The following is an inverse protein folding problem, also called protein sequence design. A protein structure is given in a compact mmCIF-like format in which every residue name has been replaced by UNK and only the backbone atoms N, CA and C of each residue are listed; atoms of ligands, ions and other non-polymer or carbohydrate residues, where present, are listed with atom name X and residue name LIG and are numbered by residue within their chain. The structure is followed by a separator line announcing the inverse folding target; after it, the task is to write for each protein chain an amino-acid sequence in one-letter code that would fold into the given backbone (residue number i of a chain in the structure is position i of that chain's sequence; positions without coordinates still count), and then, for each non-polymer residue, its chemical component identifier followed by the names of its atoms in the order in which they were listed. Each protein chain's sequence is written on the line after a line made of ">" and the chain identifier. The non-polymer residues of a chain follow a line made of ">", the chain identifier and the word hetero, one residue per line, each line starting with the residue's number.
data_IF_081964679597
#
_entry.id   IF_081964679597
#
_cell.length_a   1.000
_cell.length_b   1.000
_cell.length_c   1.000
_cell.angle_alpha   90.00
_cell.angle_beta   90.00
_cell.angle_gamma   90.00
#
_symmetry.space_group_name_H-M   'P 1'
#
loop_
_entity.id
_entity.type
_entity.pdbx_description
1 polymer ?
#
# COMPACT_ATOMS: atom_id res chain seq x y z
N UNK A 1 -25.55 -34.56 -21.47
CA UNK A 1 -26.02 -33.22 -22.35
C UNK A 1 -25.91 -32.24 -20.99
N UNK A 2 -24.94 -31.83 -20.88
CA UNK A 2 -24.62 -31.26 -19.43
C UNK A 2 -25.04 -29.84 -18.80
N UNK A 3 -25.25 -29.80 -17.80
CA UNK A 3 -26.07 -28.96 -16.95
C UNK A 3 -25.55 -27.64 -17.05
N UNK A 4 -26.23 -26.51 -17.38
CA UNK A 4 -26.28 -25.07 -17.01
C UNK A 4 -26.47 -24.74 -15.55
N UNK A 5 -25.22 -24.55 -14.87
CA UNK A 5 -25.10 -24.04 -13.17
C UNK A 5 -24.68 -22.43 -13.37
N UNK A 6 -24.90 -21.68 -12.92
CA UNK A 6 -24.74 -20.17 -12.44
C UNK A 6 -23.14 -19.93 -12.33
N UNK A 7 -22.75 -19.19 -12.93
CA UNK A 7 -21.17 -18.17 -12.86
C UNK A 7 -21.39 -17.61 -11.63
N UNK A 8 -20.50 -18.43 -10.89
CA UNK A 8 -20.62 -18.25 -8.96
C UNK A 8 -18.83 -16.89 -9.59
N UNK A 9 -19.31 -16.18 -9.07
CA UNK A 9 -18.71 -14.49 -9.09
C UNK A 9 -17.95 -14.42 -7.77
N UNK A 10 -17.45 -15.45 -7.04
CA UNK A 10 -16.76 -15.37 -6.17
C UNK A 10 -15.49 -16.15 -5.58
N UNK A 11 -14.45 -16.45 -6.49
CA UNK A 11 -13.29 -17.58 -6.05
C UNK A 11 -11.74 -16.72 -5.69
N UNK A 12 -11.51 -15.48 -5.87
CA UNK A 12 -10.25 -15.04 -5.67
C UNK A 12 -9.52 -15.27 -4.64
N UNK A 13 -10.46 -15.01 -3.61
CA UNK A 13 -9.70 -15.11 -1.88
C UNK A 13 -10.22 -16.00 -1.00
N UNK A 14 -9.46 -17.10 -1.25
CA UNK A 14 -10.02 -18.11 -0.83
C UNK A 14 -8.77 -18.99 -0.72
N UNK A 15 -7.64 -18.64 -1.37
CA UNK A 15 -6.48 -19.27 -1.33
C UNK A 15 -4.96 -18.71 -0.75
N UNK A 16 -5.47 -17.99 0.59
CA UNK A 16 -4.71 -17.11 1.01
C UNK A 16 -4.92 -17.61 2.52
N UNK A 17 -6.04 -18.44 3.23
CA UNK A 17 -6.13 -18.47 4.22
C UNK A 17 -5.94 -20.31 4.85
N UNK A 18 -4.94 -20.60 5.42
CA UNK A 18 -4.68 -21.36 5.82
C UNK A 18 -3.31 -21.47 6.74
N UNK A 19 -3.24 -21.32 8.07
CA UNK A 19 -2.69 -21.91 9.27
C UNK A 19 -1.57 -20.76 10.36
N UNK A 20 -2.20 -21.50 11.47
CA UNK A 20 -1.39 -20.70 12.45
C UNK A 20 -2.08 -19.29 13.54
N UNK A 21 -3.21 -19.45 14.33
CA UNK A 21 -3.74 -19.75 15.53
C UNK A 21 -2.83 -18.08 16.01
N UNK A 22 -2.58 -17.02 15.66
CA UNK A 22 -2.58 -15.45 16.38
C UNK A 22 -2.91 -14.70 15.51
N UNK A 23 -3.61 -13.42 14.89
CA UNK A 23 -4.04 -12.82 14.01
C UNK A 23 -3.38 -11.86 13.97
N UNK A 24 -2.74 -11.67 12.99
CA UNK A 24 -1.96 -10.63 11.68
C UNK A 24 -0.91 -11.00 11.89
N UNK A 25 -0.37 -11.56 10.71
CA UNK A 25 -0.16 -10.82 9.49
C UNK A 25 -0.28 -11.01 8.23
N UNK A 26 -1.28 -10.73 7.57
CA UNK A 26 -1.65 -10.84 6.24
C UNK A 26 -1.64 -9.67 5.35
N UNK A 27 -1.58 -8.41 6.03
CA UNK A 27 -2.06 -7.38 5.83
C UNK A 27 -1.04 -7.25 4.18
N UNK A 28 0.61 -6.65 4.69
CA UNK A 28 0.90 -6.84 3.63
C UNK A 28 1.46 -7.06 2.22
N UNK A 29 0.94 -8.86 2.74
CA UNK A 29 0.87 -9.54 0.94
C UNK A 29 -0.14 -9.21 0.58
N UNK A 30 -1.56 -9.09 1.44
CA UNK A 30 -2.53 -8.85 0.85
C UNK A 30 -2.74 -7.44 -0.14
N UNK A 31 -2.20 -6.42 0.51
CA UNK A 31 -2.20 -4.94 0.09
C UNK A 31 -0.92 -5.18 -0.65
N UNK A 32 0.29 -5.61 -0.77
CA UNK A 32 1.21 -6.06 -1.92
C UNK A 32 0.16 -6.25 -3.50
N UNK A 33 -0.79 -7.06 -3.09
CA UNK A 33 -1.75 -7.76 -3.74
C UNK A 33 -2.65 -7.06 -5.06
N UNK A 34 -3.24 -6.10 -3.70
CA UNK A 34 -4.25 -4.56 -3.89
C UNK A 34 -3.26 -3.93 -5.34
N UNK A 35 -2.19 -3.29 -4.25
CA UNK A 35 -1.64 -2.15 -5.29
C UNK A 35 -1.40 -2.79 -6.38
N UNK A 36 -0.50 -3.80 -6.76
CA UNK A 36 -0.59 -4.68 -7.60
C UNK A 36 -1.54 -4.25 -8.60
N UNK A 37 -2.89 -4.75 -8.19
CA UNK A 37 -3.59 -5.25 -9.08
C UNK A 37 -5.40 -3.57 -9.38
N UNK A 38 -4.95 -2.82 -8.91
CA UNK A 38 -4.82 -0.88 -9.12
C UNK A 38 -4.92 -0.43 -10.08
N UNK A 39 -4.09 -1.11 -11.38
CA UNK A 39 -2.58 -0.66 -12.32
C UNK A 39 -3.37 -0.95 -13.45
N UNK A 40 -4.82 -0.70 -13.74
CA UNK A 40 -5.02 -1.43 -14.73
C UNK A 40 -5.58 0.13 -15.55
N UNK A 41 -4.44 1.00 -16.69
CA UNK A 41 -5.09 1.75 -17.37
C UNK A 41 -4.69 3.05 -17.19
N UNK A 42 -3.53 3.62 -16.72
CA UNK A 42 -2.81 4.49 -17.58
C UNK A 42 -1.10 3.99 -18.18
N UNK A 43 -1.01 4.94 -19.38
CA UNK A 43 0.46 4.36 -20.24
C UNK A 43 1.02 3.36 -19.04
N UNK A 44 1.39 2.02 -19.42
CA UNK A 44 1.91 0.88 -19.02
C UNK A 44 3.25 1.23 -18.93
N UNK A 45 4.05 2.05 -19.25
CA UNK A 45 5.20 2.42 -19.36
C UNK A 45 5.69 3.00 -18.20
N UNK A 46 5.07 4.32 -17.90
CA UNK A 46 5.45 5.29 -16.98
C UNK A 46 5.16 4.55 -15.92
N UNK A 47 3.57 3.96 -15.91
CA UNK A 47 3.70 3.36 -14.70
C UNK A 47 4.91 2.39 -14.03
N UNK A 48 5.39 1.82 -14.82
CA UNK A 48 5.93 0.35 -14.87
C UNK A 48 8.06 1.35 -14.23
N UNK A 49 8.28 2.71 -14.24
CA UNK A 49 8.72 3.17 -13.86
C UNK A 49 8.21 3.67 -12.85
N UNK A 50 7.45 4.32 -12.22
CA UNK A 50 6.93 5.09 -11.04
C UNK A 50 6.39 3.93 -9.87
N UNK A 51 6.20 2.68 -10.56
CA UNK A 51 5.76 1.73 -8.88
C UNK A 51 6.74 1.28 -8.35
N UNK A 52 7.94 1.10 -8.82
CA UNK A 52 9.15 0.66 -8.05
C UNK A 52 9.64 1.57 -6.77
N UNK A 53 9.10 2.92 -7.54
CA UNK A 53 9.29 4.58 -6.66
C UNK A 53 8.45 4.23 -5.25
N UNK A 54 6.88 4.22 -6.10
CA UNK A 54 6.10 4.05 -4.83
C UNK A 54 6.35 2.81 -3.73
N UNK A 55 6.44 1.88 -3.84
CA UNK A 55 6.62 0.88 -3.11
C UNK A 55 8.24 1.04 -2.37
N UNK A 56 9.00 1.34 -2.74
CA UNK A 56 10.32 2.01 -2.62
C UNK A 56 10.11 2.97 -0.74
N UNK A 57 9.33 4.26 -1.47
CA UNK A 57 8.80 5.04 -0.93
C UNK A 57 8.01 4.86 0.50
N UNK A 58 6.87 3.88 0.08
CA UNK A 58 5.97 3.50 1.00
C UNK A 58 6.62 2.62 1.99
N UNK A 59 7.55 1.55 2.18
CA UNK A 59 7.98 0.93 2.94
C UNK A 59 9.01 1.84 3.34
N UNK A 60 9.87 2.61 3.05
CA UNK A 60 11.03 3.10 3.99
C UNK A 60 9.55 4.24 4.96
N UNK A 61 8.75 4.77 4.35
CA UNK A 61 7.53 5.51 5.74
C UNK A 61 7.35 4.18 6.26
N UNK A 62 6.64 2.99 6.05
CA UNK A 62 6.67 2.08 7.13
C UNK A 62 7.51 1.87 8.11
N UNK A 63 8.84 1.86 7.82
CA UNK A 63 10.01 1.47 8.70
C UNK A 63 10.27 2.86 9.61
N UNK A 64 10.05 4.12 8.79
CA UNK A 64 10.62 5.59 9.73
C UNK A 64 9.56 5.00 10.66
N UNK A 65 8.17 5.09 10.56
CA UNK A 65 7.11 5.01 11.53
C UNK A 65 7.51 3.98 12.90
N UNK A 66 8.42 2.74 12.68
CA UNK A 66 8.55 1.90 13.30
C UNK A 66 10.09 2.85 14.08
N UNK A 67 10.51 3.36 13.49
CA UNK A 67 11.97 3.85 14.14
C UNK A 67 11.87 4.38 15.77
N UNK A 68 12.59 4.18 16.61
CA UNK A 68 12.89 4.51 18.17
C UNK A 68 12.60 6.31 18.23
N UNK A 69 13.76 6.53 17.15
CA UNK A 69 13.43 8.30 16.91
C UNK A 69 12.82 8.94 16.98
N UNK A 70 11.42 8.47 16.53
CA UNK A 70 9.83 9.21 16.74
C UNK A 70 9.39 9.01 18.14
N UNK A 71 8.89 10.32 18.46
CA UNK A 71 8.56 10.07 19.96
C UNK A 71 6.91 9.63 19.53
N UNK A 72 6.44 8.77 19.36
CA UNK A 72 5.38 7.92 19.14
C UNK A 72 5.39 6.91 20.33
N UNK A 73 4.02 6.89 20.97
CA UNK A 73 3.58 5.45 21.49
C UNK A 73 3.11 4.15 20.31
N UNK A 74 2.99 3.33 21.05
CA UNK A 74 2.81 2.18 20.24
C UNK A 74 1.23 2.51 19.63
N UNK A 75 0.14 2.84 20.38
CA UNK A 75 -1.06 3.13 19.50
C UNK A 75 -1.02 3.83 18.15
N UNK A 76 -0.44 5.79 18.48
CA UNK A 76 0.08 6.11 17.97
C UNK A 76 0.39 5.59 16.46
N UNK A 77 2.02 4.87 16.61
CA UNK A 77 2.27 4.18 15.59
C UNK A 77 1.22 3.21 14.75
N UNK A 78 0.70 2.83 15.21
CA UNK A 78 -0.31 1.99 14.64
C UNK A 78 -1.26 2.39 14.07
N UNK A 79 -2.17 3.64 14.18
CA UNK A 79 -2.91 4.55 13.73
C UNK A 79 -1.80 5.56 12.39
N UNK A 80 -1.20 5.84 12.59
CA UNK A 80 -0.19 6.73 11.56
C UNK A 80 0.07 5.58 10.34
N UNK A 81 0.55 4.11 10.96
CA UNK A 81 0.29 3.61 10.17
C UNK A 81 -0.68 2.63 9.30
N UNK A 82 -2.21 2.85 9.51
CA UNK A 82 -3.09 2.84 9.07
C UNK A 82 -3.38 4.06 8.08
N UNK A 83 -3.31 4.98 8.67
CA UNK A 83 -3.48 6.60 7.71
C UNK A 83 -2.74 6.03 6.62
N UNK A 84 -0.97 6.15 6.59
CA UNK A 84 -0.35 5.71 5.42
C UNK A 84 -0.65 4.98 4.52
N UNK A 85 -1.80 3.78 4.93
CA UNK A 85 -2.16 2.21 4.05
C UNK A 85 -3.45 3.14 3.27
N UNK A 86 -4.14 3.73 3.96
CA UNK A 86 -5.29 4.21 3.32
C UNK A 86 -4.78 5.31 2.11
N UNK A 87 -4.13 6.27 2.55
CA UNK A 87 -3.31 7.33 1.49
C UNK A 87 -2.83 6.82 0.31
N UNK A 88 -1.65 5.50 0.27
CA UNK A 88 -1.04 4.66 -0.80
C UNK A 88 -2.59 3.82 -1.26
N UNK A 89 -3.35 3.44 -0.55
CA UNK A 89 -4.63 3.00 -1.28
C UNK A 89 -5.19 3.76 -2.22
N UNK A 90 -5.73 5.06 -1.62
CA UNK A 90 -6.46 6.94 -2.87
C UNK A 90 -5.19 6.98 -3.76
N UNK A 91 -4.20 6.74 -3.33
CA UNK A 91 -3.27 7.15 -4.72
C UNK A 91 -2.85 6.10 -5.32
N UNK A 92 -3.47 5.01 -5.36
CA UNK A 92 -3.42 3.79 -6.20
C UNK A 92 -4.41 4.09 -7.66
N UNK A 93 -5.05 4.92 -7.10
CA UNK A 93 -6.91 5.29 -7.98
C UNK A 93 -6.05 6.40 -8.94
N UNK A 94 -5.04 7.19 -8.95
CA UNK A 94 -4.89 8.40 -9.69
C UNK A 94 -4.60 7.68 -10.76
N UNK A 95 -4.67 7.90 -11.98
CA UNK A 95 -4.20 8.23 -13.20
C UNK A 95 -3.16 8.99 -14.16
N UNK A 96 -3.36 10.63 -13.52
CA UNK A 96 -2.45 11.79 -13.76
C UNK A 96 -1.12 11.47 -13.41
N UNK A 97 -0.51 11.54 -14.57
CA UNK A 97 1.22 11.44 -14.50
C UNK A 97 2.09 12.80 -13.55
N UNK A 98 0.87 14.09 -13.86
CA UNK A 98 1.41 15.10 -13.01
C UNK A 98 0.81 14.71 -11.58
N UNK A 99 -0.22 14.29 -11.22
CA UNK A 99 -0.82 14.35 -9.92
C UNK A 99 0.20 13.04 -9.45
N UNK A 100 0.67 11.95 -10.10
CA UNK A 100 1.43 10.86 -9.93
C UNK A 100 2.80 11.44 -9.13
N UNK A 101 3.14 12.37 -9.99
CA UNK A 101 4.14 12.74 -9.46
C UNK A 101 4.79 13.89 -8.06
N UNK A 102 3.25 14.83 -7.84
CA UNK A 102 3.02 15.16 -7.28
C UNK A 102 2.97 14.85 -5.58
N UNK A 103 2.49 13.18 -5.82
CA UNK A 103 1.76 12.77 -5.37
C UNK A 103 3.27 11.78 -4.82
N UNK A 104 3.99 11.76 -5.25
CA UNK A 104 5.93 11.06 -5.11
C UNK A 104 6.35 11.75 -4.07
N UNK A 105 6.46 13.21 -4.56
CA UNK A 105 7.17 14.12 -4.22
C UNK A 105 6.91 14.83 -2.57
N UNK A 106 5.51 14.80 -2.33
CA UNK A 106 4.87 14.90 -1.37
C UNK A 106 5.29 13.74 -0.17
N UNK A 107 5.05 12.47 -0.86
CA UNK A 107 5.61 11.15 -0.11
C UNK A 107 7.25 11.07 0.52
N UNK A 108 8.23 11.69 -0.91
CA UNK A 108 9.51 11.33 -0.32
C UNK A 108 9.58 12.74 0.88
N UNK A 109 8.94 14.25 0.76
CA UNK A 109 9.01 15.06 1.58
C UNK A 109 8.60 14.58 2.71
N UNK A 110 7.50 14.23 3.13
CA UNK A 110 7.03 13.25 4.54
C UNK A 110 8.18 12.52 4.37
N UNK A 111 8.49 11.58 4.01
CA UNK A 111 9.72 10.40 4.58
C UNK A 111 11.16 11.64 5.08
N UNK A 112 11.39 12.46 4.24
CA UNK A 112 12.15 13.29 5.02
C UNK A 112 12.16 13.55 6.29
N UNK A 113 10.96 14.35 6.57
CA UNK A 113 10.18 14.65 8.11
C UNK A 113 10.79 14.10 8.86
N UNK A 114 9.74 12.23 8.46
CA UNK A 114 10.44 11.51 9.41
C UNK A 114 11.67 10.82 9.45
N UNK A 115 11.90 11.02 8.70
CA UNK A 115 13.82 10.57 8.89
C UNK A 115 14.77 11.80 9.77
N UNK A 116 13.90 12.81 9.98
CA UNK A 116 14.39 13.54 10.49
C UNK A 116 13.99 13.58 12.52
N UNK A 117 12.87 12.69 12.83
CA UNK A 117 12.54 12.19 13.94
C UNK A 117 11.20 13.04 14.27
N UNK A 118 10.75 13.31 13.02
CA UNK A 118 9.94 14.97 12.98
C UNK A 118 8.32 14.17 12.31
N UNK A 119 7.13 14.20 12.82
CA UNK A 119 6.05 14.16 12.14
C UNK A 119 5.50 15.22 11.24
N UNK A 120 5.34 15.01 9.95
CA UNK A 120 4.88 15.61 8.78
C UNK A 120 3.36 16.25 9.27
#
# INVERSE_FOLDING_TARGET
>A
MDRNGPVLLHDDARNCLTSAGIHYPTSLRYWNCIMAKGLIWATTEDLAKTRPVVLSVYRQILRSLNSSDLPLTYAARLAKKAEVRTMFLFGSEERSVHNIADLIDAAKHSLSVLKQGRLP
#
